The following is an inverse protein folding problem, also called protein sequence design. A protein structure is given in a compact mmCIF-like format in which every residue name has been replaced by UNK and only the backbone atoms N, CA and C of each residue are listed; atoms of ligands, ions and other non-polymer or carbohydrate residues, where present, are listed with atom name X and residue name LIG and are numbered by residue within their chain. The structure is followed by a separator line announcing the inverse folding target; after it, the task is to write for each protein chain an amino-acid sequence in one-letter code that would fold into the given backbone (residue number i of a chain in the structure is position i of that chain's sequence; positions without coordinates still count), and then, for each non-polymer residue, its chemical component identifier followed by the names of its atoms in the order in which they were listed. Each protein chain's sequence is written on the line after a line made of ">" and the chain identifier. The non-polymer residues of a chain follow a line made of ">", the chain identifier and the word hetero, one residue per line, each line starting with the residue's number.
data_IF_914314373059
#
_entry.id   IF_914314373059
#
_cell.length_a   1.000
_cell.length_b   1.000
_cell.length_c   1.000
_cell.angle_alpha   90.00
_cell.angle_beta   90.00
_cell.angle_gamma   90.00
#
_symmetry.space_group_name_H-M   'P 1'
#
loop_
_entity.id
_entity.type
_entity.pdbx_description
1 polymer ?
#
# COMPACT_ATOMS: atom_id res chain seq x y z
N UNK A 1 27.31 -6.18 16.60
CA UNK A 1 27.49 -5.94 15.12
C UNK A 1 26.21 -5.83 14.37
N UNK A 2 25.98 -4.22 13.43
CA UNK A 2 24.78 -4.05 12.69
C UNK A 2 25.60 -5.14 11.49
N UNK A 3 24.24 -5.85 11.74
CA UNK A 3 23.61 -6.57 10.44
C UNK A 3 23.64 -5.70 9.11
N UNK A 4 24.35 -6.84 7.92
CA UNK A 4 24.47 -6.07 6.67
C UNK A 4 23.35 -6.64 6.04
N UNK A 5 23.06 -5.86 5.21
CA UNK A 5 21.80 -6.29 4.20
C UNK A 5 22.17 -7.32 3.38
N UNK A 6 21.47 -8.06 2.30
CA UNK A 6 21.64 -8.86 1.00
C UNK A 6 21.38 -8.20 0.23
N UNK A 7 22.36 -7.85 -0.53
CA UNK A 7 22.36 -7.23 -1.60
C UNK A 7 22.73 -8.31 -2.86
N UNK A 8 21.68 -7.96 -4.25
CA UNK A 8 21.50 -8.68 -5.40
C UNK A 8 21.31 -7.76 -6.28
N UNK A 9 21.11 -8.33 -7.99
CA UNK A 9 21.00 -7.80 -8.88
C UNK A 9 19.82 -9.09 -9.48
N UNK A 10 18.43 -8.05 -9.56
CA UNK A 10 17.57 -9.08 -10.50
C UNK A 10 18.21 -9.20 -12.28
N UNK A 11 17.31 -10.30 -12.62
CA UNK A 11 17.80 -10.24 -14.13
C UNK A 11 17.73 -9.89 -14.98
N UNK A 12 17.46 -8.39 -14.61
CA UNK A 12 17.66 -7.85 -15.91
C UNK A 12 18.59 -6.62 -15.67
N UNK A 13 19.34 -6.39 -14.79
CA UNK A 13 20.42 -6.06 -14.71
C UNK A 13 20.60 -4.72 -14.22
N UNK A 14 19.50 -3.94 -13.82
CA UNK A 14 18.51 -2.74 -14.04
C UNK A 14 18.54 -2.57 -12.21
N UNK A 15 17.73 -3.21 -11.86
CA UNK A 15 16.86 -3.40 -10.60
C UNK A 15 17.81 -4.14 -9.40
N UNK A 16 18.26 -3.02 -8.50
CA UNK A 16 18.64 -3.75 -7.28
C UNK A 16 17.67 -4.06 -6.38
N UNK A 17 18.22 -5.45 -5.77
CA UNK A 17 17.51 -6.42 -5.13
C UNK A 17 18.05 -5.92 -3.37
N UNK A 18 17.65 -5.44 -2.81
CA UNK A 18 18.04 -5.31 -1.28
C UNK A 18 16.85 -5.96 -0.21
N UNK A 19 17.61 -6.50 1.17
CA UNK A 19 17.26 -7.65 1.73
C UNK A 19 17.87 -7.26 3.30
N UNK A 20 16.79 -7.36 4.16
CA UNK A 20 17.41 -7.61 5.79
C UNK A 20 16.24 -7.90 6.90
N UNK A 21 16.21 -8.85 7.34
CA UNK A 21 15.22 -9.89 7.77
C UNK A 21 13.63 -9.63 6.97
N UNK A 22 12.50 -9.09 7.53
CA UNK A 22 11.33 -9.01 6.84
C UNK A 22 11.26 -7.89 5.70
N UNK A 23 12.42 -7.02 5.46
CA UNK A 23 12.10 -6.23 4.67
C UNK A 23 13.17 -6.15 3.54
N UNK A 24 12.07 -6.49 1.91
CA UNK A 24 12.62 -6.64 1.37
C UNK A 24 12.18 -5.72 -0.12
N UNK A 25 13.33 -4.73 -0.34
CA UNK A 25 13.09 -3.66 -1.47
C UNK A 25 13.74 -4.06 -2.85
N UNK A 26 12.72 -4.09 -4.15
CA UNK A 26 13.26 -3.81 -5.46
C UNK A 26 13.44 -2.07 -5.31
N UNK A 27 14.60 -1.93 -6.02
CA UNK A 27 15.11 -0.37 -6.05
C UNK A 27 15.51 -0.41 -7.76
N UNK A 28 14.86 0.74 -8.44
CA UNK A 28 14.85 1.17 -9.83
C UNK A 28 15.66 2.87 -9.77
N UNK A 29 16.43 3.50 -10.30
CA UNK A 29 16.79 4.80 -10.86
C UNK A 29 17.13 5.21 -11.96
N UNK A 30 16.82 5.84 -12.95
CA UNK A 30 17.12 6.70 -13.42
C UNK A 30 17.83 7.44 -14.13
N UNK A 31 19.01 7.93 -14.54
CA UNK A 31 20.25 8.81 -14.71
C UNK A 31 21.16 8.94 -15.19
N UNK A 32 22.00 9.46 -15.02
CA UNK A 32 23.40 9.36 -15.67
C UNK A 32 24.32 8.03 -14.67
N UNK A 33 24.92 7.06 -15.35
CA UNK A 33 25.66 5.64 -14.57
C UNK A 33 26.45 6.22 -13.12
N UNK A 34 27.04 7.52 -13.18
CA UNK A 34 27.60 8.08 -11.65
C UNK A 34 26.46 8.14 -10.87
N UNK A 35 25.37 8.86 -10.92
CA UNK A 35 24.56 9.01 -10.48
C UNK A 35 23.53 7.70 -9.53
N UNK A 36 23.55 7.30 -11.09
CA UNK A 36 22.43 5.44 -10.43
C UNK A 36 23.59 4.60 -9.51
N UNK A 37 25.33 4.94 -9.68
CA UNK A 37 25.86 4.05 -8.66
C UNK A 37 25.80 4.84 -7.63
N UNK A 38 25.69 6.11 -7.33
CA UNK A 38 26.07 6.86 -6.24
C UNK A 38 24.79 6.56 -4.97
N UNK A 39 22.84 6.35 -6.26
CA UNK A 39 22.06 6.33 -5.27
C UNK A 39 21.81 4.95 -5.09
N UNK A 40 22.32 3.67 -5.48
CA UNK A 40 22.25 3.05 -5.40
C UNK A 40 23.10 2.00 -3.83
N UNK A 41 24.29 3.47 -3.57
CA UNK A 41 25.23 2.83 -2.73
C UNK A 41 24.29 3.66 -1.08
N UNK A 42 24.13 4.80 -1.72
CA UNK A 42 23.28 5.06 -0.43
C UNK A 42 21.99 4.67 0.13
N UNK A 43 21.45 3.45 -0.88
CA UNK A 43 20.18 2.60 -1.03
C UNK A 43 20.62 1.97 0.09
N UNK A 44 21.86 1.11 0.69
CA UNK A 44 22.37 -0.32 0.85
C UNK A 44 23.09 0.35 1.92
N UNK A 45 23.74 1.35 2.32
CA UNK A 45 24.22 2.33 3.26
C UNK A 45 23.40 2.45 4.37
N UNK A 46 22.18 2.80 3.82
CA UNK A 46 20.57 3.35 4.63
C UNK A 46 19.71 2.47 5.05
N UNK A 47 19.70 0.99 3.98
CA UNK A 47 18.81 0.06 4.77
C UNK A 47 20.26 -0.76 5.52
N UNK A 48 21.34 -0.89 5.99
CA UNK A 48 22.04 -1.38 6.89
C UNK A 48 22.07 -0.83 8.54
N UNK A 49 21.40 -1.67 9.34
CA UNK A 49 21.19 -1.54 10.49
C UNK A 49 19.72 -0.99 10.61
N UNK A 50 18.86 -0.23 9.68
CA UNK A 50 17.85 0.11 9.77
C UNK A 50 16.84 -0.66 10.95
N UNK A 51 16.94 -1.75 10.43
CA UNK A 51 16.20 -2.77 11.25
C UNK A 51 16.36 -2.66 12.56
N UNK A 52 17.55 -2.67 12.78
CA UNK A 52 18.07 -3.16 14.13
C UNK A 52 17.35 -1.43 15.03
N UNK A 53 17.42 -0.37 14.36
CA UNK A 53 16.93 0.70 14.76
C UNK A 53 15.35 0.82 15.22
N UNK A 54 14.85 0.23 14.10
CA UNK A 54 13.11 -0.20 14.06
C UNK A 54 12.47 -1.03 15.01
N UNK A 55 13.72 -2.65 15.66
CA UNK A 55 13.73 -3.58 16.36
C UNK A 55 13.34 -2.63 18.05
N UNK A 56 14.62 -1.70 18.11
CA UNK A 56 14.64 -0.58 19.69
C UNK A 56 13.31 -0.11 20.08
N UNK A 57 12.56 0.51 19.02
CA UNK A 57 11.49 1.09 19.53
C UNK A 57 10.34 -0.07 18.90
N UNK A 58 10.41 -0.88 19.15
CA UNK A 58 9.32 -2.05 18.61
C UNK A 58 8.01 -2.01 19.49
N UNK A 59 8.33 -2.11 20.65
CA UNK A 59 7.21 -2.37 21.78
C UNK A 59 6.25 -0.93 21.86
N UNK A 60 6.72 0.50 21.40
CA UNK A 60 6.16 1.03 21.02
C UNK A 60 5.40 1.44 19.37
N UNK A 61 6.25 1.23 18.84
CA UNK A 61 5.28 1.04 17.48
C UNK A 61 4.38 0.33 17.22
N UNK A 62 4.40 -0.89 17.84
CA UNK A 62 3.20 -1.89 18.27
C UNK A 62 2.02 -1.49 19.15
N UNK A 63 1.99 0.04 19.64
CA UNK A 63 1.26 0.34 20.46
C UNK A 63 -0.30 0.87 19.52
N UNK A 64 -1.36 1.32 20.16
CA UNK A 64 -2.20 2.11 19.08
C UNK A 64 -1.83 3.63 19.14
N UNK A 65 -1.88 3.40 18.16
CA UNK A 65 -1.22 5.70 17.73
C UNK A 65 -2.77 6.49 18.82
N UNK A 66 -2.30 7.35 19.19
CA UNK A 66 -2.92 8.56 20.00
C UNK A 66 -2.67 9.59 19.58
N UNK A 67 -3.96 10.77 20.02
CA UNK A 67 -3.59 11.86 19.69
C UNK A 67 -2.56 12.84 20.94
N UNK A 68 -1.72 11.60 21.28
CA UNK A 68 -0.94 12.78 22.69
C UNK A 68 0.48 12.52 22.28
N UNK A 69 0.84 12.16 21.16
CA UNK A 69 2.18 12.82 20.33
C UNK A 69 2.86 11.22 20.40
N UNK A 70 3.90 10.94 19.57
CA UNK A 70 4.85 10.07 19.72
C UNK A 70 6.18 10.62 20.52
N UNK A 71 6.16 9.14 21.39
CA UNK A 71 7.98 9.21 21.84
C UNK A 71 8.32 8.30 20.85
N UNK A 72 8.35 8.59 19.87
CA UNK A 72 9.29 7.67 18.84
C UNK A 72 10.57 8.91 18.67
N UNK A 73 11.85 7.87 18.66
CA UNK A 73 13.04 8.96 18.11
C UNK A 73 13.74 8.66 16.89
N UNK A 74 13.69 7.56 16.23
CA UNK A 74 14.02 7.13 14.56
C UNK A 74 13.19 8.22 14.51
N UNK A 75 14.00 8.39 12.86
CA UNK A 75 13.26 8.52 11.82
C UNK A 75 12.12 8.29 11.05
N UNK A 76 12.81 6.90 10.95
CA UNK A 76 11.53 5.65 9.99
C UNK A 76 10.43 5.71 10.91
N UNK A 77 10.74 5.55 12.63
CA UNK A 77 9.35 5.30 13.53
C UNK A 77 8.87 6.14 13.38
N UNK A 78 9.14 8.23 13.83
CA UNK A 78 8.18 9.15 13.41
C UNK A 78 7.32 9.19 12.19
N UNK A 79 8.10 8.60 11.19
CA UNK A 79 7.18 8.67 10.11
C UNK A 79 6.04 7.48 10.08
N UNK A 80 6.60 6.37 10.89
CA UNK A 80 5.08 5.77 10.70
C UNK A 80 4.55 6.05 11.57
N UNK A 81 4.67 6.92 12.84
CA UNK A 81 3.37 7.53 13.42
C UNK A 81 2.82 8.71 12.66
N UNK A 82 3.93 9.61 12.11
CA UNK A 82 3.44 10.98 11.66
C UNK A 82 2.22 10.06 10.71
N UNK A 83 2.28 9.12 9.87
CA UNK A 83 1.17 8.62 8.87
C UNK A 83 -0.30 8.07 8.94
N UNK A 84 0.20 7.52 10.76
CA UNK A 84 -1.23 6.87 11.09
C UNK A 84 -2.06 7.30 12.42
N UNK A 85 -1.50 8.72 12.51
CA UNK A 85 -1.47 9.45 13.71
C UNK A 85 -3.37 10.00 13.27
N UNK A 86 -3.41 10.20 12.01
CA UNK A 86 -4.77 11.07 11.50
C UNK A 86 -5.99 10.49 11.63
N UNK A 87 -5.87 8.73 12.14
CA UNK A 87 -6.98 7.85 11.64
C UNK A 87 -7.27 7.50 13.31
N UNK A 88 -5.87 7.81 14.76
CA UNK A 88 -5.81 7.24 15.63
C UNK A 88 -7.28 7.84 16.66
N UNK A 89 -7.87 9.15 15.84
CA UNK A 89 -9.07 9.15 17.03
C UNK A 89 -10.64 8.38 16.65
N UNK A 90 -10.32 7.78 15.57
CA UNK A 90 -11.87 7.11 14.89
C UNK A 90 -11.64 5.49 14.78
N UNK A 91 -10.46 5.51 14.90
CA UNK A 91 -10.04 4.15 14.24
C UNK A 91 -8.90 3.43 15.11
N UNK A 92 -8.94 2.21 15.35
CA UNK A 92 -7.88 1.01 16.04
C UNK A 92 -6.56 1.51 15.04
N UNK A 93 -5.50 1.92 14.89
CA UNK A 93 -4.23 2.09 14.52
C UNK A 93 -2.98 1.86 14.82
N UNK A 94 -2.03 0.88 14.64
CA UNK A 94 -0.49 1.05 15.23
C UNK A 94 0.41 1.45 13.99
N UNK A 95 1.57 2.56 14.67
CA UNK A 95 2.54 2.74 13.47
C UNK A 95 2.80 1.36 12.37
N UNK A 96 2.40 0.33 12.76
CA UNK A 96 3.26 -1.08 12.17
C UNK A 96 2.30 -0.78 10.92
N UNK A 97 1.51 -0.36 11.27
CA UNK A 97 0.62 -0.26 9.34
C UNK A 97 1.10 0.84 8.27
N UNK A 98 1.74 1.32 8.34
CA UNK A 98 2.90 2.10 7.49
C UNK A 98 4.45 2.04 7.48
N UNK A 99 4.95 0.60 8.33
CA UNK A 99 6.23 0.27 7.93
C UNK A 99 6.98 -0.09 6.92
N UNK A 100 6.18 -1.27 6.31
CA UNK A 100 6.75 -1.01 4.63
C UNK A 100 6.64 0.25 3.95
N UNK A 101 5.90 1.33 3.72
CA UNK A 101 5.71 2.38 2.91
C UNK A 101 6.91 3.27 3.59
N UNK A 102 7.21 3.91 4.86
CA UNK A 102 8.28 4.69 5.52
C UNK A 102 9.51 4.11 5.69
N UNK A 103 9.63 2.57 5.24
CA UNK A 103 11.04 2.22 4.79
C UNK A 103 11.45 2.63 3.61
N UNK A 104 10.94 2.23 2.65
CA UNK A 104 10.57 2.95 1.28
C UNK A 104 11.20 4.15 0.99
N UNK A 105 10.05 5.21 1.50
CA UNK A 105 10.45 5.88 1.43
C UNK A 105 11.93 6.76 2.54
N UNK A 106 12.30 6.04 3.20
CA UNK A 106 13.46 6.69 3.98
C UNK A 106 14.80 6.31 3.15
N UNK A 107 14.76 5.15 2.47
CA UNK A 107 15.54 4.31 1.34
C UNK A 107 15.63 5.78 0.32
N UNK A 108 14.69 5.69 -0.53
CA UNK A 108 14.40 6.81 -1.46
C UNK A 108 14.78 8.12 -1.22
N UNK A 109 14.79 8.83 0.26
CA UNK A 109 14.88 10.27 -0.04
C UNK A 109 16.47 10.25 0.63
N UNK A 110 17.03 9.13 0.68
CA UNK A 110 18.78 8.99 0.72
C UNK A 110 19.24 8.96 -0.74
N UNK A 111 18.80 7.94 -1.46
CA UNK A 111 18.87 8.06 -2.64
C UNK A 111 19.04 9.25 -3.51
N UNK A 112 17.93 10.26 -3.36
CA UNK A 112 17.94 11.61 -3.76
C UNK A 112 18.74 12.52 -3.28
N UNK A 113 19.40 12.52 -2.08
CA UNK A 113 19.88 13.32 -0.78
C UNK A 113 21.34 12.86 -1.78
N UNK A 114 21.60 11.82 -2.09
CA UNK A 114 22.86 11.68 -2.92
C UNK A 114 22.86 12.08 -4.45
N UNK A 115 22.02 11.78 -5.13
CA UNK A 115 22.38 12.20 -6.76
C UNK A 115 20.98 12.98 -7.17
N UNK A 116 21.47 13.14 -8.33
CA UNK A 116 20.72 14.03 -9.22
C UNK A 116 19.87 12.51 -10.08
N UNK A 117 18.88 12.27 -9.66
CA UNK A 117 17.99 10.92 -10.51
C UNK A 117 16.41 11.79 -11.49
N UNK A 118 16.42 11.29 -12.26
CA UNK A 118 15.74 11.83 -13.41
C UNK A 118 13.58 11.07 -12.92
N UNK A 119 14.29 9.86 -12.71
CA UNK A 119 13.15 9.01 -11.67
C UNK A 119 14.10 7.87 -10.96
N UNK A 120 13.20 7.04 -10.17
CA UNK A 120 13.32 6.33 -9.03
C UNK A 120 12.19 5.65 -8.35
N UNK A 121 12.21 4.10 -8.04
CA UNK A 121 11.33 3.85 -7.23
C UNK A 121 11.80 2.93 -5.84
N UNK A 122 11.58 2.89 -4.98
CA UNK A 122 11.42 1.61 -3.93
C UNK A 122 10.40 1.41 -3.79
N UNK A 123 10.45 -0.09 -3.70
CA UNK A 123 9.13 -0.92 -3.46
C UNK A 123 9.35 -1.91 -2.40
N UNK A 124 8.59 -2.20 -1.29
CA UNK A 124 9.01 -2.82 -0.03
C UNK A 124 7.46 -3.51 -0.86
N UNK A 125 7.30 -4.65 -1.49
CA UNK A 125 6.15 -5.56 -1.72
C UNK A 125 5.03 -5.08 -1.99
N UNK A 126 4.44 -4.19 -2.55
CA UNK A 126 3.22 -3.46 -2.65
C UNK A 126 3.39 -1.62 -2.35
N UNK A 127 4.32 -1.45 -1.31
CA UNK A 127 4.47 -0.16 -0.83
C UNK A 127 5.44 0.23 -1.25
N UNK A 128 5.11 1.48 -2.19
CA UNK A 128 6.37 2.17 -3.34
C UNK A 128 6.45 3.78 -3.11
N UNK A 129 8.04 4.14 -2.75
CA UNK A 129 7.87 5.28 -2.70
C UNK A 129 8.38 5.55 -4.17
N UNK A 130 7.85 6.48 -4.65
CA UNK A 130 8.59 7.52 -6.18
C UNK A 130 8.76 8.65 -6.07
N UNK A 131 9.72 9.14 -6.93
CA UNK A 131 10.83 10.23 -7.06
C UNK A 131 10.62 10.17 -8.67
N UNK A 132 9.79 11.17 -9.10
CA UNK A 132 9.51 12.22 -10.49
C UNK A 132 10.63 13.49 -10.49
N UNK A 133 10.93 13.89 -11.86
CA UNK A 133 11.64 14.83 -11.89
C UNK A 133 11.26 15.63 -12.83
N UNK A 134 11.34 16.61 -13.21
CA UNK A 134 10.90 17.32 -14.45
C UNK A 134 9.22 16.90 -15.50
N UNK A 135 9.31 16.22 -16.21
CA UNK A 135 7.86 15.82 -16.73
C UNK A 135 8.08 14.11 -17.25
N UNK A 136 9.09 13.51 -15.85
CA UNK A 136 8.78 11.99 -16.02
C UNK A 136 7.47 11.53 -15.73
N UNK A 137 7.37 10.13 -15.62
CA UNK A 137 6.30 9.80 -14.98
C UNK A 137 6.37 8.33 -14.72
N UNK A 138 5.47 7.55 -14.16
CA UNK A 138 5.45 6.30 -13.85
C UNK A 138 3.95 5.75 -14.55
N UNK A 139 3.90 4.78 -15.10
CA UNK A 139 2.77 3.86 -15.43
C UNK A 139 2.67 2.84 -14.34
N UNK A 140 1.63 3.20 -13.17
CA UNK A 140 1.20 1.97 -12.79
C UNK A 140 0.03 1.35 -12.83
N UNK A 141 0.54 -0.43 -12.82
CA UNK A 141 -0.70 -1.18 -13.03
C UNK A 141 -1.55 -1.16 -11.39
N UNK A 142 -2.69 -1.67 -11.77
CA UNK A 142 -3.67 -1.90 -10.13
C UNK A 142 -3.60 -3.53 -9.95
N UNK A 143 -3.71 -4.19 -9.43
CA UNK A 143 -3.12 -5.45 -9.37
C UNK A 143 -4.66 -6.34 -8.84
N UNK A 144 -4.90 -7.52 -8.74
CA UNK A 144 -6.02 -8.16 -8.02
C UNK A 144 -5.66 -8.25 -6.93
N UNK A 145 -4.36 -9.35 -6.81
CA UNK A 145 -3.92 -10.38 -6.06
C UNK A 145 -2.60 -10.66 -5.89
N UNK A 146 -2.02 -10.07 -5.07
CA UNK A 146 -0.29 -9.85 -4.79
C UNK A 146 0.36 -11.45 -5.12
N UNK A 147 -0.49 -12.59 -4.91
CA UNK A 147 0.41 -14.08 -5.31
C UNK A 147 0.03 -14.21 -6.76
N UNK A 148 -1.18 -13.55 -7.83
CA UNK A 148 -1.73 -13.91 -8.98
C UNK A 148 -1.88 -12.76 -9.64
N UNK A 149 -0.93 -12.13 -9.89
CA UNK A 149 -0.99 -10.75 -10.63
C UNK A 149 -1.10 -10.55 -11.70
N UNK A 150 -3.06 -10.22 -11.81
CA UNK A 150 -3.98 -9.89 -12.91
C UNK A 150 -3.78 -8.53 -12.81
N UNK A 151 -3.63 -7.83 -14.04
CA UNK A 151 -4.07 -6.21 -13.71
C UNK A 151 -5.43 -5.90 -14.02
N UNK A 152 -5.53 -5.37 -13.22
CA UNK A 152 -7.65 -4.90 -13.30
C UNK A 152 -7.09 -3.42 -13.87
N UNK A 153 -6.68 -2.91 -13.78
CA UNK A 153 -6.03 -1.18 -14.58
C UNK A 153 -4.72 -0.62 -14.49
N UNK A 154 -4.81 0.40 -14.76
CA UNK A 154 -3.61 1.24 -15.51
C UNK A 154 -3.96 2.75 -14.71
N UNK A 155 -2.96 3.42 -13.88
CA UNK A 155 -2.89 4.85 -13.68
C UNK A 155 -1.44 5.37 -13.94
N UNK A 156 -1.40 6.73 -14.33
CA UNK A 156 -0.52 7.47 -14.67
C UNK A 156 -0.10 8.02 -13.72
N UNK A 157 1.00 8.33 -12.83
CA UNK A 157 1.59 9.31 -12.24
C UNK A 157 2.56 10.27 -12.64
N UNK A 158 2.26 11.57 -12.98
CA UNK A 158 3.16 12.16 -13.68
C UNK A 158 4.09 13.16 -12.61
N UNK A 159 5.29 13.63 -12.65
CA UNK A 159 6.21 15.05 -12.12
C UNK A 159 5.14 15.82 -11.56
N UNK A 160 4.00 16.27 -12.02
CA UNK A 160 3.25 17.46 -11.58
C UNK A 160 2.39 17.23 -10.46
N UNK A 161 2.02 15.60 -10.82
CA UNK A 161 1.23 15.30 -9.70
C UNK A 161 1.40 15.45 -7.74
N UNK A 162 0.79 15.65 -7.33
CA UNK A 162 0.93 15.55 -5.38
C UNK A 162 1.85 13.99 -4.95
N UNK A 163 1.14 12.81 -5.65
CA UNK A 163 1.46 11.34 -5.68
C UNK A 163 2.69 11.04 -5.22
N UNK A 164 3.38 10.46 -4.29
CA UNK A 164 4.78 10.07 -4.17
C UNK A 164 4.74 8.79 -3.84
N UNK A 165 3.53 8.28 -3.14
CA UNK A 165 3.16 6.98 -2.50
C UNK A 165 2.61 6.14 -3.19
N UNK A 166 2.56 5.24 -3.25
CA UNK A 166 1.31 3.92 -3.80
C UNK A 166 1.91 2.39 -2.53
N UNK A 167 0.68 1.85 -2.30
CA UNK A 167 0.06 1.57 -1.41
C UNK A 167 -0.86 0.23 -1.59
N UNK A 168 -0.31 -0.97 -1.21
CA UNK A 168 -1.40 -1.87 -1.81
C UNK A 168 -1.98 -3.02 -0.57
N UNK A 169 -3.13 -2.96 -0.25
CA UNK A 169 -3.46 -3.91 1.47
C UNK A 169 -4.56 -4.58 0.74
N UNK A 170 -4.77 -5.69 1.35
CA UNK A 170 -6.08 -6.87 1.17
C UNK A 170 -5.95 -8.36 2.26
N UNK A 171 -6.61 -8.72 2.43
CA UNK A 171 -6.60 -10.09 3.16
C UNK A 171 -5.65 -10.83 2.45
N UNK A 172 -5.42 -11.31 1.68
CA UNK A 172 -4.87 -11.68 0.70
C UNK A 172 -3.48 -11.76 0.89
N UNK A 173 -2.86 -10.53 1.50
CA UNK A 173 -1.46 -9.75 1.45
C UNK A 173 -0.33 -10.34 2.85
N UNK A 174 0.85 -9.78 3.02
CA UNK A 174 1.59 -10.86 3.77
C UNK A 174 1.19 -9.55 5.49
N UNK A 175 0.22 -8.89 5.21
CA UNK A 175 -0.11 -8.30 6.86
C UNK A 175 -1.59 -8.54 6.74
N UNK A 176 -2.06 -8.68 7.82
CA UNK A 176 -3.21 -9.28 8.22
C UNK A 176 -4.10 -7.90 8.56
N UNK A 177 -5.49 -8.33 7.73
CA UNK A 177 -6.46 -6.89 7.46
C UNK A 177 -7.65 -7.63 8.01
N UNK A 178 -8.93 -6.72 8.56
CA UNK A 178 -9.81 -6.99 9.36
C UNK A 178 -10.94 -6.55 8.28
N UNK A 179 -10.83 -6.30 7.26
CA UNK A 179 -12.08 -5.88 6.41
C UNK A 179 -11.82 -7.57 5.52
N UNK A 180 -12.64 -7.46 4.21
CA UNK A 180 -12.32 -8.47 3.42
C UNK A 180 -11.94 -8.03 1.73
N UNK A 181 -11.45 -7.19 1.71
CA UNK A 181 -11.16 -6.71 0.28
C UNK A 181 -10.17 -7.55 0.04
N UNK A 182 -10.11 -7.63 -1.23
CA UNK A 182 -9.01 -9.28 -2.33
C UNK A 182 -7.94 -7.88 -1.94
N UNK A 183 -8.05 -6.78 -2.72
CA UNK A 183 -7.05 -5.43 -2.96
C UNK A 183 -7.12 -4.18 -2.65
N UNK A 184 -6.66 -3.31 -1.85
CA UNK A 184 -6.89 -2.04 -2.09
C UNK A 184 -5.60 -1.16 -2.32
N UNK A 185 -5.72 -0.56 -3.09
CA UNK A 185 -4.40 0.23 -3.98
C UNK A 185 -4.50 1.82 -3.82
N UNK A 186 -3.68 2.50 -3.09
CA UNK A 186 -4.22 3.78 -2.63
C UNK A 186 -2.88 4.43 -3.11
N UNK A 187 -2.83 5.72 -3.84
CA UNK A 187 -2.20 7.10 -4.41
C UNK A 187 -2.43 7.77 -2.83
N UNK A 188 -0.94 8.39 -2.28
CA UNK A 188 -1.11 9.09 -1.41
C UNK A 188 0.42 10.49 -1.42
N UNK A 189 0.74 11.38 -0.80
CA UNK A 189 2.31 12.47 -1.25
C UNK A 189 2.83 11.82 -0.71
N UNK A 190 3.03 10.72 0.38
CA UNK A 190 4.13 10.02 0.67
C UNK A 190 3.70 8.63 0.83
N UNK A 191 4.31 7.48 0.79
CA UNK A 191 4.83 6.11 0.94
C UNK A 191 4.09 5.75 1.88
N UNK A 192 4.68 6.55 3.45
CA UNK A 192 4.14 5.68 4.72
C UNK A 192 2.22 6.13 4.86
N UNK A 193 2.16 7.36 4.21
CA UNK A 193 0.58 7.95 3.88
C UNK A 193 -0.48 6.73 3.33
N UNK A 194 0.12 6.34 2.07
CA UNK A 194 -0.46 5.12 1.15
C UNK A 194 -0.81 4.25 2.30
N UNK A 195 0.31 3.52 2.84
CA UNK A 195 0.36 2.16 3.96
C UNK A 195 -0.57 1.99 4.81
N UNK A 196 -0.69 2.97 5.35
CA UNK A 196 -1.41 3.69 6.53
C UNK A 196 -2.98 3.71 6.05
N UNK A 197 -3.28 4.31 5.34
CA UNK A 197 -4.81 4.63 4.14
C UNK A 197 -5.08 3.47 3.53
N UNK A 198 -4.19 2.58 2.99
CA UNK A 198 -4.44 1.47 2.63
C UNK A 198 -5.07 0.34 3.28
N UNK A 199 -4.35 0.13 4.79
CA UNK A 199 -5.13 -0.33 5.36
C UNK A 199 -6.29 -0.01 6.13
N UNK A 200 -6.81 1.24 6.41
CA UNK A 200 -7.44 1.81 6.81
C UNK A 200 -9.28 1.66 6.13
N UNK A 201 -8.59 1.80 4.27
CA UNK A 201 -9.60 1.51 3.88
C UNK A 201 -10.14 0.04 3.56
N UNK A 202 -8.59 -0.75 3.14
CA UNK A 202 -9.08 -2.33 3.07
C UNK A 202 -10.15 -2.84 4.57
N UNK A 203 -9.65 -2.13 5.73
CA UNK A 203 -10.82 -2.81 6.82
C UNK A 203 -12.06 -2.18 6.62
N UNK A 204 -12.30 -0.95 5.81
CA UNK A 204 -13.33 -0.33 5.49
C UNK A 204 -14.36 -1.44 4.73
N UNK A 205 -13.76 -2.15 4.12
CA UNK A 205 -14.88 -2.90 3.11
C UNK A 205 -14.63 -3.71 3.70
N UNK A 206 -15.91 -4.29 4.47
CA UNK A 206 -16.00 -5.59 5.36
C UNK A 206 -18.02 -5.58 5.50
N UNK A 207 -18.30 -6.78 5.70
CA UNK A 207 -19.30 -7.63 5.97
C UNK A 207 -19.79 -8.00 7.23
N UNK A 208 -19.69 -7.26 8.43
CA UNK A 208 -19.37 -7.78 9.87
C UNK A 208 -20.81 -9.37 10.03
N UNK A 209 -19.91 -10.05 11.43
CA UNK A 209 -20.17 -11.18 11.10
C UNK A 209 -21.45 -11.96 10.52
N UNK A 210 -20.75 -11.38 8.90
CA UNK A 210 -21.01 -12.59 7.43
C UNK A 210 -20.77 -13.96 7.72
N UNK A 211 -21.70 -15.19 7.56
CA UNK A 211 -21.15 -16.40 7.99
C UNK A 211 -19.92 -16.93 6.82
N UNK A 212 -20.33 -16.66 5.34
CA UNK A 212 -19.02 -16.57 4.87
C UNK A 212 -17.79 -16.10 4.95
N UNK A 213 -17.77 -15.43 6.05
CA UNK A 213 -16.38 -14.48 6.42
C UNK A 213 -15.81 -15.47 7.45
N UNK A 214 -14.50 -16.04 7.11
CA UNK A 214 -13.74 -16.74 8.42
C UNK A 214 -13.12 -15.96 9.08
N UNK A 215 -12.89 -15.77 10.66
CA UNK A 215 -12.36 -14.73 11.09
C UNK A 215 -11.52 -16.24 12.52
N UNK A 216 -10.44 -15.11 12.81
CA UNK A 216 -9.32 -15.89 14.34
C UNK A 216 -8.99 -14.51 14.74
N UNK A 217 -8.56 -14.68 16.17
CA UNK A 217 -8.01 -13.55 16.66
C UNK A 217 -6.40 -13.29 15.41
N UNK A 218 -5.87 -12.47 15.62
CA UNK A 218 -4.60 -12.48 14.91
C UNK A 218 -3.55 -13.06 15.90
N UNK A 219 -3.52 -12.84 16.96
CA UNK A 219 -2.75 -13.52 18.11
C UNK A 219 -3.02 -15.37 18.09
N UNK A 220 -3.53 -16.06 17.60
CA UNK A 220 -3.45 -17.16 17.11
C UNK A 220 -2.83 -17.46 15.83
N UNK A 221 -2.68 -16.67 15.20
CA UNK A 221 -1.85 -17.14 13.77
C UNK A 221 -0.23 -16.53 14.35
N UNK A 222 -0.26 -14.95 14.56
CA UNK A 222 0.84 -14.74 15.50
C UNK A 222 0.97 -14.20 16.67
N UNK A 223 1.49 -15.01 17.75
CA UNK A 223 1.22 -14.40 19.04
C UNK A 223 1.93 -13.34 20.08
N UNK A 224 2.82 -12.41 19.04
CA UNK A 224 3.19 -11.48 19.09
C UNK A 224 2.78 -9.88 18.52
N UNK A 225 1.45 -10.63 17.25
CA UNK A 225 0.48 -9.33 16.80
C UNK A 225 0.31 -8.13 17.24
N UNK A 226 0.56 -6.80 16.35
CA UNK A 226 0.54 -5.55 17.01
C UNK A 226 -1.50 -5.28 17.39
N UNK A 227 -1.95 -6.25 16.90
CA UNK A 227 -3.36 -5.92 16.61
C UNK A 227 -4.00 -6.84 17.65
N UNK A 228 -3.16 -7.69 18.29
CA UNK A 228 -3.69 -8.63 19.53
C UNK A 228 -5.21 -9.46 19.34
N UNK A 229 -6.15 -9.30 19.99
CA UNK A 229 -7.02 -10.43 20.12
C UNK A 229 -8.56 -9.80 18.72
N UNK A 230 -7.81 -8.64 17.80
CA UNK A 230 -8.44 -8.35 16.66
C UNK A 230 -8.61 -9.44 15.82
N UNK A 231 -10.25 -9.28 14.87
CA UNK A 231 -10.44 -10.44 14.59
C UNK A 231 -9.81 -10.45 13.10
N UNK A 232 -8.84 -10.99 12.43
CA UNK A 232 -8.38 -10.90 10.96
C UNK A 232 -9.08 -12.13 10.33
N UNK A 233 -9.36 -11.44 8.86
CA UNK A 233 -9.97 -12.44 8.08
C UNK A 233 -9.10 -13.67 7.48
N UNK A 234 -9.19 -14.64 7.23
CA UNK A 234 -8.68 -16.08 7.10
C UNK A 234 -9.44 -16.80 5.78
N UNK A 235 -10.30 -15.93 5.31
CA UNK A 235 -11.00 -17.07 4.36
C UNK A 235 -12.69 -15.99 4.22
N UNK A 236 -12.78 -15.29 2.77
CA UNK A 236 -13.93 -14.98 2.16
C UNK A 236 -14.08 -15.90 1.40
N UNK A 237 -15.52 -16.90 1.61
CA UNK A 237 -16.22 -17.59 0.55
C UNK A 237 -17.16 -16.56 -0.19
N UNK A 238 -17.79 -17.19 -1.62
CA UNK A 238 -18.82 -16.40 -2.14
C UNK A 238 -19.53 -15.49 -1.56
N UNK A 239 -20.11 -14.25 -2.34
CA UNK A 239 -20.59 -13.57 -1.62
C UNK A 239 -21.14 -13.22 -3.21
N UNK A 240 -23.05 -12.44 -2.59
CA UNK A 240 -23.78 -12.32 -3.94
C UNK A 240 -22.94 -10.40 -4.44
N UNK A 241 -23.41 -10.25 -5.27
CA UNK A 241 -23.14 -9.40 -6.31
C UNK A 241 -23.73 -8.13 -5.34
N UNK A 242 -25.27 -8.10 -4.19
CA UNK A 242 -25.04 -7.18 -3.55
C UNK A 242 -24.49 -6.91 -2.33
N UNK A 243 -24.18 -8.41 -1.54
CA UNK A 243 -23.03 -8.22 -0.72
C UNK A 243 -21.58 -7.76 -1.05
N UNK A 244 -21.35 -7.80 -2.17
CA UNK A 244 -20.01 -7.17 -2.75
C UNK A 244 -20.22 -5.64 -2.66
N UNK A 245 -21.29 -5.28 -3.25
CA UNK A 245 -22.01 -3.77 -3.57
C UNK A 245 -21.74 -3.25 -2.26
N UNK A 246 -22.03 -3.67 -1.33
CA UNK A 246 -22.40 -3.54 -0.26
C UNK A 246 -20.90 -2.76 0.62
N UNK A 247 -20.00 -4.17 0.49
CA UNK A 247 -18.59 -4.19 1.57
C UNK A 247 -17.94 -2.77 0.96
N UNK A 248 -18.12 -2.96 -0.90
CA UNK A 248 -17.52 -1.75 -1.53
C UNK A 248 -17.72 -0.56 -1.44
N UNK A 249 -18.97 -0.29 -1.72
CA UNK A 249 -19.61 0.70 -0.97
C UNK A 249 -19.14 1.37 0.40
N UNK A 250 -18.88 0.67 1.47
CA UNK A 250 -18.32 1.20 2.21
C UNK A 250 -16.97 1.93 2.70
N UNK A 251 -16.22 0.90 2.38
CA UNK A 251 -14.59 1.37 1.84
C UNK A 251 -14.55 2.48 0.65
N UNK A 252 -15.50 2.76 -0.40
CA UNK A 252 -15.58 3.87 -1.08
C UNK A 252 -16.21 4.88 -0.16
N UNK A 253 -16.88 5.08 0.54
CA UNK A 253 -17.08 6.01 1.45
C UNK A 253 -16.15 6.63 2.23
N UNK A 254 -15.23 5.37 2.83
CA UNK A 254 -14.01 5.34 3.54
C UNK A 254 -13.39 6.48 2.79
N UNK A 255 -12.67 5.99 1.44
CA UNK A 255 -11.76 6.42 0.87
C UNK A 255 -12.36 7.72 0.57
N UNK A 256 -12.92 8.26 -0.30
CA UNK A 256 -13.79 9.97 -0.10
C UNK A 256 -13.32 10.94 0.69
N UNK A 257 -14.11 10.09 2.19
CA UNK A 257 -13.71 10.68 3.80
C UNK A 257 -12.28 11.22 3.77
N UNK A 258 -11.07 10.34 3.42
CA UNK A 258 -9.53 10.33 3.33
C UNK A 258 -9.33 11.58 2.23
N UNK A 259 -10.11 11.73 1.12
CA UNK A 259 -9.49 12.00 0.05
C UNK A 259 -10.02 13.49 0.34
N UNK A 260 -11.51 14.12 0.65
CA UNK A 260 -11.75 15.14 1.19
C UNK A 260 -10.96 15.52 2.87
N UNK A 261 -10.34 15.12 3.45
CA UNK A 261 -9.29 15.10 4.52
C UNK A 261 -7.85 15.58 4.33
N UNK A 262 -7.31 15.18 2.41
CA UNK A 262 -6.29 15.12 1.94
C UNK A 262 -5.45 14.26 2.48
N UNK A 263 -5.94 13.05 2.98
CA UNK A 263 -5.20 11.81 3.54
C UNK A 263 -4.89 10.75 2.29
N UNK A 264 -5.24 11.08 0.96
CA UNK A 264 -5.00 10.56 0.01
C UNK A 264 -4.94 11.38 -1.63
N UNK A 265 -4.65 10.93 -2.49
CA UNK A 265 -4.81 11.32 -3.98
C UNK A 265 -6.04 10.28 -4.52
N UNK A 266 -6.14 9.35 -4.13
CA UNK A 266 -7.00 8.07 -5.11
C UNK A 266 -6.80 7.01 -4.63
N UNK A 267 -7.69 6.03 -4.42
CA UNK A 267 -7.72 4.47 -4.22
C UNK A 267 -8.24 3.74 -5.52
N UNK A 268 -7.82 2.58 -5.77
CA UNK A 268 -8.80 1.63 -6.22
C UNK A 268 -9.31 0.61 -5.41
N UNK A 269 -10.36 0.01 -5.19
CA UNK A 269 -10.93 -1.19 -4.27
C UNK A 269 -11.14 -2.45 -4.79
N UNK A 270 -10.68 -3.40 -4.43
CA UNK A 270 -11.28 -4.43 -5.58
C UNK A 270 -12.09 -5.73 -4.55
N UNK A 271 -13.06 -6.56 -4.61
CA UNK A 271 -13.77 -8.23 -3.80
C UNK A 271 -14.63 -8.48 -5.15
N UNK A 272 -13.78 -9.93 -5.32
CA UNK A 272 -14.35 -10.99 -5.56
C UNK A 272 -14.52 -10.25 -7.38
N UNK A 273 -13.84 -9.69 -7.54
CA UNK A 273 -13.85 -9.28 -9.55
C UNK A 273 -14.93 -8.24 -9.99
N UNK A 274 -15.38 -7.35 -8.55
CA UNK A 274 -16.34 -6.06 -8.81
C UNK A 274 -14.47 -4.82 -8.53
N UNK A 275 -14.70 -4.10 -8.87
CA UNK A 275 -13.72 -3.30 -8.86
C UNK A 275 -14.48 -1.58 -8.81
N UNK A 276 -13.76 -0.99 -7.67
CA UNK A 276 -14.34 0.41 -7.62
C UNK A 276 -13.38 1.42 -7.72
N UNK A 277 -13.38 2.78 -8.09
CA UNK A 277 -12.40 3.54 -7.83
C UNK A 277 -12.49 4.98 -7.23
N UNK A 278 -11.65 5.60 -6.91
CA UNK A 278 -12.02 6.90 -6.55
C UNK A 278 -11.11 7.49 -6.63
N UNK A 279 -11.09 8.91 -7.43
CA UNK A 279 -9.99 9.82 -8.11
C UNK A 279 -8.82 9.64 -8.48
N UNK A 280 -8.77 8.12 -9.22
CA UNK A 280 -7.76 7.85 -9.79
C UNK A 280 -7.52 8.23 -11.34
N UNK A 281 -6.25 9.01 -12.14
CA UNK A 281 -6.60 9.39 -13.26
C UNK A 281 -6.63 7.79 -13.91
N UNK A 282 -7.00 8.51 -15.10
CA UNK A 282 -7.57 7.20 -16.86
C UNK A 282 -7.03 6.20 -16.43
N UNK A 283 -7.98 5.31 -15.39
CA UNK A 283 -7.98 3.72 -15.38
C UNK A 283 -8.78 3.13 -16.94
N UNK A 284 -7.72 2.88 -17.88
CA UNK A 284 -8.12 2.95 -19.16
C UNK A 284 -9.68 3.51 -19.57
N UNK A 285 -9.56 4.63 -20.05
CA UNK A 285 -10.58 5.20 -21.04
C UNK A 285 -11.88 5.02 -20.71
N UNK A 286 -12.73 4.60 -19.80
CA UNK A 286 -14.34 4.84 -19.52
C UNK A 286 -14.15 5.43 -18.07
N UNK A 287 -14.51 6.84 -17.74
CA UNK A 287 -15.40 7.25 -16.88
C UNK A 287 -16.36 8.20 -17.23
N UNK A 288 -17.80 7.82 -16.75
CA UNK A 288 -18.05 7.42 -15.73
C UNK A 288 -19.26 6.58 -15.78
N UNK A 289 -19.26 5.76 -14.50
CA UNK A 289 -20.62 5.42 -13.69
C UNK A 289 -21.71 6.33 -13.69
N UNK A 290 -22.42 6.31 -14.26
CA UNK A 290 -24.01 6.64 -14.71
C UNK A 290 -24.30 5.74 -13.37
N UNK A 291 -25.68 6.15 -12.69
CA UNK A 291 -26.35 5.64 -11.65
C UNK A 291 -27.23 4.99 -12.13
N UNK A 292 -26.99 3.53 -11.73
CA UNK A 292 -28.23 2.75 -12.33
C UNK A 292 -29.28 3.19 -12.69
N UNK A 293 -29.75 3.44 -14.02
CA UNK A 293 -31.12 3.48 -14.21
C UNK A 293 -31.78 2.01 -13.95
N UNK A 294 -32.87 1.67 -13.72
CA UNK A 294 -33.75 0.49 -13.77
C UNK A 294 -34.13 0.51 -15.05
N UNK A 295 -34.02 -0.63 -16.22
CA UNK A 295 -35.45 -0.92 -16.98
C UNK A 295 -35.05 -1.81 -17.97
N UNK A 296 -35.03 -2.98 -17.63
CA UNK A 296 -35.64 -4.14 -18.59
C UNK A 296 -34.69 -4.28 -19.97
N UNK A 297 -34.48 -6.23 -19.52
CA UNK A 297 -34.81 -7.10 -20.78
C UNK A 297 -33.75 -6.97 -22.22
N UNK A 298 -33.51 -8.27 -22.37
CA UNK A 298 -33.23 -9.05 -23.81
C UNK A 298 -31.89 -8.61 -24.58
N UNK A 299 -31.15 -9.81 -24.55
CA UNK A 299 -30.25 -10.13 -25.87
C UNK A 299 -29.09 -10.70 -25.33
N UNK A 300 -28.56 -12.47 -25.42
CA UNK A 300 -27.49 -12.65 -24.85
C UNK A 300 -26.28 -12.30 -26.50
N UNK A 301 -25.09 -12.74 -26.22
CA UNK A 301 -24.26 -13.21 -27.19
C UNK A 301 -22.58 -13.52 -26.75
N UNK A 302 -22.53 -15.01 -26.66
CA UNK A 302 -21.18 -14.75 -26.28
C UNK A 302 -20.18 -15.13 -27.39
N UNK A 303 -18.60 -15.10 -27.25
CA UNK A 303 -17.88 -15.93 -28.44
C UNK A 303 -16.82 -15.61 -27.43
N UNK A 304 -16.05 -16.49 -26.71
CA UNK A 304 -14.90 -17.99 -27.35
C UNK A 304 -13.87 -16.64 -27.90
N UNK A 305 -12.58 -17.09 -27.98
CA UNK A 305 -11.99 -18.41 -26.97
C UNK A 305 -10.39 -17.73 -27.83
N UNK A 306 -9.05 -18.09 -26.66
CA UNK A 306 -8.04 -19.08 -27.15
C UNK A 306 -7.03 -18.05 -26.00
#
# INVERSE_FOLDING_TARGET
>A
MTRLPQVGWLADGKRLHLQDGPIDLIVEADGTDDNVRAAYEAAVQTLAGLLDTLCEELPELRRAAHSDGSRLKGRVARRMYDAVAPFSADTFITPMAAVAGAVAEEVLGAMVASAHLDRAYVNNGGDIALHLANRERFTVGLVDHPGEPSLIGRTVIEASDPARGIATSGWHGRSFSLGIADAVTVLAQTAAQADAAATIIANAVDLPDHPAIDRCSANEIQPDSDLGDRLVTRGVGALSSHEIAAALDAGVRRARALLVDGLIEGAALHLQGETQVVALKNIDGAVPFMPAVVATRTGALHAAGA
#
